data_IF_612725974314
#
_entry.id   IF_612725974314
#
_cell.length_a   1.000
_cell.length_b   1.000
_cell.length_c   1.000
_cell.angle_alpha   90.00
_cell.angle_beta   90.00
_cell.angle_gamma   90.00
#
_symmetry.space_group_name_H-M   'P 1'
#
loop_
_entity.id
_entity.type
_entity.pdbx_description
1 polymer ?
#
# COMPACT_ATOMS: atom_id res chain seq x y z
N UNK A 1 5.82 0.13 3.01
CA UNK A 1 6.53 1.08 2.25
C UNK A 1 5.75 2.54 2.79
N UNK A 2 6.05 3.49 2.11
CA UNK A 2 5.92 5.12 2.88
C UNK A 2 4.91 5.39 1.92
N UNK A 3 3.85 6.16 2.95
CA UNK A 3 3.15 7.16 1.85
C UNK A 3 3.51 8.22 1.17
N UNK A 4 3.15 9.19 0.45
CA UNK A 4 3.75 10.77 -0.41
C UNK A 4 4.32 11.38 0.66
N UNK A 5 5.33 11.53 0.31
CA UNK A 5 6.37 12.38 1.65
C UNK A 5 6.87 11.76 2.69
N UNK A 6 6.46 10.47 2.53
CA UNK A 6 7.03 9.79 4.08
C UNK A 6 8.34 9.62 4.14
N UNK A 7 8.65 9.10 5.44
CA UNK A 7 9.69 9.08 6.14
C UNK A 7 9.63 7.94 7.16
N UNK A 8 10.91 7.11 7.53
CA UNK A 8 10.38 5.98 8.09
C UNK A 8 10.83 6.63 9.85
N UNK A 9 9.26 7.53 10.25
CA UNK A 9 9.82 8.04 11.38
C UNK A 9 8.53 7.02 12.55
N UNK A 10 7.72 6.31 12.25
CA UNK A 10 6.80 5.42 12.93
C UNK A 10 7.17 3.83 12.71
N UNK A 11 8.04 3.21 13.31
CA UNK A 11 8.71 2.38 13.29
C UNK A 11 7.69 0.81 14.02
N UNK A 12 6.40 1.33 14.52
CA UNK A 12 6.02 0.32 15.70
C UNK A 12 5.09 -0.79 15.30
N UNK A 13 4.87 -0.72 14.21
CA UNK A 13 4.14 -1.76 13.49
C UNK A 13 5.59 -2.68 12.94
N UNK A 14 6.56 -2.34 12.27
CA UNK A 14 7.58 -2.71 11.76
C UNK A 14 8.48 -3.73 12.86
N UNK A 15 8.49 -2.87 14.07
CA UNK A 15 8.96 -3.54 15.49
C UNK A 15 8.07 -4.83 15.99
N UNK A 16 6.53 -4.34 15.63
CA UNK A 16 5.75 -5.55 15.99
C UNK A 16 6.12 -7.01 14.78
N UNK A 17 6.24 -6.56 14.10
CA UNK A 17 6.71 -7.86 13.00
C UNK A 17 8.01 -8.51 13.23
N UNK A 18 9.27 -7.45 13.48
CA UNK A 18 10.32 -8.28 14.13
C UNK A 18 10.19 -8.97 15.68
N UNK A 19 9.18 -8.53 16.48
CA UNK A 19 8.72 -9.44 17.70
C UNK A 19 7.98 -10.46 17.39
N UNK A 20 7.80 -10.86 16.07
CA UNK A 20 7.29 -12.31 16.26
C UNK A 20 7.29 -12.78 14.82
N UNK A 21 9.08 -12.86 14.81
CA UNK A 21 10.05 -13.63 14.17
C UNK A 21 10.28 -13.10 12.56
N UNK A 22 9.51 -11.82 11.55
CA UNK A 22 9.62 -11.25 10.80
C UNK A 22 11.14 -10.60 10.40
N UNK A 23 11.82 -10.93 9.02
CA UNK A 23 12.79 -10.38 8.56
C UNK A 23 11.92 -9.25 7.85
N UNK A 24 12.75 -7.69 8.27
CA UNK A 24 11.70 -6.59 7.86
C UNK A 24 12.61 -5.70 7.15
N UNK A 25 12.06 -5.46 5.87
CA UNK A 25 12.73 -4.39 5.04
C UNK A 25 11.59 -2.96 4.93
N UNK A 26 12.18 -1.64 5.31
CA UNK A 26 11.43 -0.52 5.30
C UNK A 26 12.37 -0.04 3.96
N UNK A 27 11.52 -0.47 2.82
CA UNK A 27 12.32 0.04 1.49
C UNK A 27 12.06 1.44 1.19
N UNK A 28 13.16 2.47 1.11
CA UNK A 28 13.03 3.83 0.52
C UNK A 28 12.98 3.62 -0.65
N UNK A 29 11.51 4.07 -0.84
CA UNK A 29 10.92 4.34 -2.64
C UNK A 29 11.06 5.82 -2.74
N UNK A 30 10.59 6.23 -3.73
CA UNK A 30 10.39 7.52 -4.29
C UNK A 30 8.83 7.53 -4.45
N UNK A 31 8.58 8.89 -3.72
CA UNK A 31 7.25 8.71 -2.75
C UNK A 31 6.49 10.05 -3.49
N UNK A 32 7.11 10.85 -4.32
CA UNK A 32 6.92 12.15 -4.33
C UNK A 32 7.17 12.12 -6.59
N UNK A 33 6.34 13.14 -7.07
CA UNK A 33 4.73 13.36 -6.75
C UNK A 33 4.19 12.17 -5.90
N UNK A 34 2.95 12.21 -5.71
CA UNK A 34 1.85 11.72 -5.39
C UNK A 34 1.11 11.46 -6.18
N UNK A 35 0.68 10.35 -6.46
CA UNK A 35 -0.75 9.93 -7.23
C UNK A 35 -2.08 10.92 -7.23
N UNK A 36 -2.26 11.16 -5.88
CA UNK A 36 -3.20 11.91 -5.45
C UNK A 36 -3.10 13.71 -5.99
N UNK A 37 -2.06 13.94 -6.37
CA UNK A 37 -1.64 15.55 -7.05
C UNK A 37 -1.34 14.78 -8.37
N UNK A 38 -1.13 13.78 -8.84
CA UNK A 38 -0.72 13.57 -10.19
C UNK A 38 -1.65 13.49 -11.10
N UNK A 39 -2.63 11.61 -10.75
CA UNK A 39 -3.91 12.03 -11.32
C UNK A 39 -4.95 12.76 -10.84
N UNK A 40 -4.98 14.01 -11.22
CA UNK A 40 -6.27 14.52 -10.77
C UNK A 40 -7.18 15.07 -12.44
N UNK A 41 -7.67 16.23 -11.97
CA UNK A 41 -9.16 16.42 -12.93
C UNK A 41 -8.55 16.09 -14.43
N UNK A 42 -7.66 16.75 -14.46
CA UNK A 42 -6.97 17.44 -15.84
C UNK A 42 -6.92 16.13 -16.91
N UNK A 43 -5.28 15.29 -15.93
CA UNK A 43 -5.11 13.91 -16.03
C UNK A 43 -5.88 12.63 -16.52
N UNK A 44 -7.23 12.96 -15.38
CA UNK A 44 -8.05 11.70 -15.37
C UNK A 44 -9.12 12.21 -16.01
N UNK A 45 -9.14 13.05 -17.17
CA UNK A 45 -9.91 13.48 -18.32
C UNK A 45 -9.59 12.75 -19.70
N UNK A 46 -8.24 12.54 -19.44
CA UNK A 46 -7.36 12.10 -20.77
C UNK A 46 -7.11 10.98 -20.13
N UNK A 47 -7.02 10.28 -19.47
CA UNK A 47 -6.72 9.17 -19.29
C UNK A 47 -7.36 8.42 -18.09
N UNK A 48 -8.53 7.43 -17.88
CA UNK A 48 -8.66 6.97 -16.88
C UNK A 48 -8.04 5.87 -15.96
N UNK A 49 -7.09 5.58 -16.72
CA UNK A 49 -6.01 4.45 -16.26
C UNK A 49 -4.88 5.09 -15.61
N UNK A 50 -4.70 6.58 -15.85
CA UNK A 50 -3.92 7.41 -14.91
C UNK A 50 -3.08 6.69 -13.81
N UNK A 51 -4.08 6.33 -12.73
CA UNK A 51 -3.63 5.95 -11.35
C UNK A 51 -2.97 4.52 -11.50
N UNK A 52 -3.22 3.30 -12.47
CA UNK A 52 -2.94 2.11 -13.20
C UNK A 52 -1.14 2.45 -13.50
N UNK A 53 -1.20 3.10 -14.67
CA UNK A 53 -0.23 3.38 -15.10
C UNK A 53 0.90 3.85 -14.44
N UNK A 54 0.27 5.01 -13.47
CA UNK A 54 1.61 5.99 -12.62
C UNK A 54 1.56 4.58 -11.91
N UNK A 55 0.88 3.67 -10.97
CA UNK A 55 2.03 3.01 -10.07
C UNK A 55 2.69 1.46 -10.61
N UNK A 56 1.94 1.53 -11.87
CA UNK A 56 3.10 0.08 -12.67
C UNK A 56 4.58 0.61 -13.13
N UNK A 57 4.37 2.18 -13.66
CA UNK A 57 5.72 2.59 -13.71
C UNK A 57 6.78 2.58 -12.78
N UNK A 58 6.17 3.26 -11.18
CA UNK A 58 6.78 3.56 -10.59
C UNK A 58 7.29 2.05 -9.68
N UNK A 59 6.40 1.08 -9.68
CA UNK A 59 6.89 -0.39 -9.01
C UNK A 59 7.50 -1.00 -9.95
N UNK A 60 7.75 -0.68 -11.36
CA UNK A 60 8.21 -1.88 -12.16
C UNK A 60 9.27 -0.58 -13.12
N UNK A 61 8.81 0.43 -13.11
CA UNK A 61 9.91 1.05 -14.38
C UNK A 61 9.11 1.06 -15.46
N UNK A 62 8.21 0.72 -16.12
CA UNK A 62 7.82 0.68 -17.41
C UNK A 62 7.40 2.02 -17.72
N UNK A 63 7.44 2.01 -19.27
CA UNK A 63 7.72 3.41 -19.87
C UNK A 63 5.83 3.56 -20.67
N UNK A 64 5.06 3.82 -19.64
CA UNK A 64 3.23 3.75 -19.95
C UNK A 64 2.98 5.00 -19.56
N UNK A 65 3.98 6.28 -18.46
CA UNK A 65 3.25 7.21 -18.08
C UNK A 65 4.40 8.25 -18.47
N UNK A 66 4.22 9.16 -19.03
CA UNK A 66 4.54 10.83 -18.85
C UNK A 66 4.77 11.57 -17.74
N UNK A 67 3.69 11.27 -16.61
CA UNK A 67 3.34 12.17 -15.65
C UNK A 67 4.45 11.82 -14.43
N UNK A 68 5.38 11.01 -14.76
CA UNK A 68 6.24 11.08 -13.18
C UNK A 68 7.54 10.37 -14.33
N UNK A 69 9.00 11.02 -13.78
CA UNK A 69 10.27 10.93 -14.24
C UNK A 69 10.48 9.55 -14.04
N UNK A 70 10.42 8.87 -13.06
CA UNK A 70 10.79 7.38 -12.29
C UNK A 70 11.91 6.39 -13.00
N UNK A 71 12.94 6.31 -12.85
CA UNK A 71 13.80 5.43 -14.07
C UNK A 71 13.57 3.89 -13.74
N UNK A 72 13.81 3.31 -14.29
CA UNK A 72 13.51 1.59 -14.29
C UNK A 72 14.70 1.07 -12.91
N UNK A 73 15.92 2.07 -13.08
CA UNK A 73 16.46 1.27 -12.08
C UNK A 73 15.99 2.35 -10.14
N UNK A 74 14.86 3.09 -10.45
CA UNK A 74 14.63 3.63 -9.14
C UNK A 74 13.35 3.31 -9.19
N UNK A 75 12.99 1.74 -9.69
CA UNK A 75 11.55 1.02 -9.49
C UNK A 75 11.54 0.70 -8.38
N UNK A 76 10.28 0.60 -7.73
CA UNK A 76 10.06 -0.18 -6.51
C UNK A 76 10.78 -2.14 -6.45
N UNK A 77 10.32 -2.53 -7.76
CA UNK A 77 10.87 -3.56 -7.94
C UNK A 77 12.50 -4.02 -7.92
N UNK A 78 13.41 -3.07 -8.90
CA UNK A 78 14.96 -3.26 -8.92
C UNK A 78 15.15 -3.01 -7.76
N UNK A 79 14.98 -1.70 -6.75
CA UNK A 79 15.50 -1.25 -6.03
C UNK A 79 15.50 -2.35 -4.81
N UNK A 80 14.28 -3.13 -4.86
CA UNK A 80 13.95 -4.29 -3.23
C UNK A 80 14.72 -5.51 -4.10
N UNK A 81 15.02 -5.71 -5.42
CA UNK A 81 15.25 -7.14 -5.96
C UNK A 81 17.09 -6.63 -5.39
N UNK A 82 17.59 -5.70 -5.93
CA UNK A 82 19.18 -5.66 -5.80
C UNK A 82 19.29 -5.48 -4.36
N UNK A 83 18.81 -5.01 -3.39
CA UNK A 83 18.61 -4.78 -1.60
C UNK A 83 18.69 -6.36 -1.15
N UNK A 84 17.75 -7.31 -2.05
CA UNK A 84 17.91 -8.81 -1.46
C UNK A 84 18.99 -9.52 -2.21
N UNK A 85 20.11 -9.20 -3.18
CA UNK A 85 20.87 -9.65 -3.33
C UNK A 85 22.24 -9.48 -2.98
N UNK A 86 22.24 -7.91 -2.54
CA UNK A 86 23.14 -7.62 -1.55
C UNK A 86 23.02 -8.01 -0.38
N UNK A 87 22.09 -8.22 0.59
CA UNK A 87 22.00 -9.02 1.85
C UNK A 87 22.12 -10.34 1.84
N UNK A 88 21.33 -11.15 0.54
CA UNK A 88 22.20 -12.49 0.79
C UNK A 88 23.88 -12.73 0.26
N UNK A 89 24.23 -11.72 -0.31
CA UNK A 89 25.76 -11.56 -0.71
C UNK A 89 26.32 -11.41 0.86
N UNK A 90 25.84 -10.20 1.38
CA UNK A 90 26.96 -9.72 2.33
C UNK A 90 26.36 -9.87 3.99
N UNK A 91 25.15 -11.12 3.81
CA UNK A 91 24.94 -11.11 5.15
C UNK A 91 24.12 -12.49 5.09
N UNK A 92 24.59 -13.90 4.60
CA UNK A 92 24.15 -14.82 4.38
C UNK A 92 23.53 -15.57 5.55
N UNK A 93 24.08 -15.34 6.84
CA UNK A 93 23.76 -15.92 8.16
C UNK A 93 22.57 -15.45 8.25
N UNK A 94 21.80 -14.46 7.95
CA UNK A 94 20.73 -14.04 8.01
C UNK A 94 19.41 -14.51 7.43
N UNK A 95 19.79 -15.65 6.47
CA UNK A 95 19.16 -16.14 5.27
C UNK A 95 18.50 -15.62 4.71
N UNK A 96 18.81 -14.00 4.19
CA UNK A 96 18.20 -14.09 3.16
C UNK A 96 17.90 -14.34 1.80
N UNK A 97 18.71 -15.43 1.33
CA UNK A 97 18.62 -15.89 0.47
C UNK A 97 17.07 -16.76 0.16
N UNK A 98 16.51 -17.51 0.47
CA UNK A 98 14.91 -17.45 0.82
C UNK A 98 14.10 -16.90 0.25
N UNK A 99 14.08 -15.31 -0.24
CA UNK A 99 13.70 -14.50 -0.46
C UNK A 99 13.80 -14.05 -2.30
N UNK A 100 14.59 -15.15 -2.96
CA UNK A 100 15.26 -15.35 -4.02
C UNK A 100 15.36 -16.65 -4.52
N UNK A 101 14.59 -16.79 -5.79
CA UNK A 101 15.08 -17.70 -6.04
C UNK A 101 15.49 -18.15 -7.76
N UNK A 102 16.39 -18.16 -8.46
CA UNK A 102 16.69 -17.94 -9.64
C UNK A 102 17.14 -16.43 -9.55
N UNK A 103 17.48 -15.36 -8.73
CA UNK A 103 17.70 -14.02 -8.97
C UNK A 103 16.82 -13.61 -8.93
N UNK A 104 15.23 -14.00 -8.70
CA UNK A 104 14.24 -13.66 -9.42
C UNK A 104 13.38 -13.30 -7.87
N UNK A 105 13.17 -12.28 -6.97
CA UNK A 105 12.16 -12.16 -5.40
C UNK A 105 10.84 -13.34 -5.39
N UNK A 106 11.02 -14.04 -4.64
CA UNK A 106 10.17 -15.02 -4.24
C UNK A 106 9.22 -14.19 -3.41
N UNK A 107 8.26 -13.74 -4.06
CA UNK A 107 7.12 -13.39 -3.56
C UNK A 107 6.42 -14.27 -2.50
N UNK A 108 6.21 -15.46 -2.46
CA UNK A 108 5.47 -16.34 -1.99
C UNK A 108 5.92 -15.77 -0.50
N UNK A 109 6.96 -15.58 -0.18
CA UNK A 109 7.83 -15.73 0.96
C UNK A 109 7.89 -14.18 1.80
N UNK A 110 7.15 -13.21 1.09
CA UNK A 110 7.26 -11.73 0.89
C UNK A 110 5.73 -11.21 1.69
N UNK A 111 5.67 -11.02 2.41
CA UNK A 111 4.13 -9.88 2.83
C UNK A 111 4.67 -8.89 2.37
N UNK A 112 3.82 -8.02 1.98
CA UNK A 112 3.75 -6.70 1.21
C UNK A 112 3.32 -6.11 2.28
N UNK A 113 3.71 -4.65 2.78
CA UNK A 113 2.52 -3.97 3.43
C UNK A 113 2.92 -1.90 3.03
N UNK A 114 2.13 -1.52 3.18
CA UNK A 114 2.18 0.17 3.21
C UNK A 114 1.35 0.86 3.23
N UNK A 115 1.45 2.32 3.79
CA UNK A 115 0.18 3.40 4.35
C UNK A 115 0.25 4.56 2.84
N UNK A 116 -0.99 4.96 2.67
CA UNK A 116 -1.18 6.23 1.85
C UNK A 116 -1.11 5.03 0.62
N UNK A 117 -0.34 6.06 -0.06
CA UNK A 117 0.29 5.78 -1.65
C UNK A 117 0.86 4.31 -1.73
N UNK A 118 1.91 4.15 -0.50
CA UNK A 118 2.46 2.68 -0.27
C UNK A 118 1.44 1.80 0.09
N UNK A 119 0.26 1.63 0.43
CA UNK A 119 -0.66 0.81 0.29
C UNK A 119 -0.87 0.71 -0.76
N UNK A 120 -1.38 1.25 -1.36
CA UNK A 120 -1.53 0.77 -2.82
C UNK A 120 -0.95 0.41 -3.85
N UNK A 121 0.20 1.01 -3.72
CA UNK A 121 1.65 -0.07 -4.33
C UNK A 121 2.09 -1.35 -3.66
N UNK A 122 1.55 -1.60 -2.76
CA UNK A 122 1.61 -2.86 -2.13
C UNK A 122 0.01 -4.03 -2.41
N UNK A 123 -0.74 -3.12 -2.73
CA UNK A 123 -2.34 -3.88 -3.28
C UNK A 123 -2.00 -3.98 -4.69
N UNK A 124 -0.96 -3.30 -5.67
CA UNK A 124 -0.62 -3.21 -7.30
C UNK A 124 0.60 -4.32 -7.26
N UNK A 125 1.42 -4.58 -6.39
CA UNK A 125 2.24 -5.92 -6.20
C UNK A 125 1.35 -7.46 -5.90
N UNK A 126 0.70 -6.85 -5.07
CA UNK A 126 -0.30 -8.20 -4.77
C UNK A 126 -1.17 -9.01 -5.81
N UNK A 127 -1.57 -7.78 -6.56
CA UNK A 127 -2.25 -8.46 -8.08
C UNK A 127 -1.31 -8.77 -8.87
N UNK A 128 -0.34 -8.48 -9.25
CA UNK A 128 0.51 -8.99 -9.90
C UNK A 128 1.63 -9.84 -9.69
N UNK A 129 1.64 -10.44 -8.51
CA UNK A 129 2.42 -11.19 -8.21
C UNK A 129 1.68 -12.33 -6.79
N UNK A 130 2.13 -13.60 -6.71
CA UNK A 130 1.54 -14.28 -5.65
C UNK A 130 2.46 -14.07 -4.42
N UNK A 131 1.59 -12.98 -3.46
CA UNK A 131 2.54 -12.64 -2.55
C UNK A 131 2.17 -13.79 -0.89
N UNK A 132 3.48 -13.74 -0.16
CA UNK A 132 3.20 -13.99 1.27
C UNK A 132 1.48 -13.30 1.78
N UNK A 133 1.26 -12.36 1.52
CA UNK A 133 0.44 -11.56 2.04
C UNK A 133 0.48 -10.11 1.95
N UNK A 134 -0.89 -9.35 2.12
CA UNK A 134 -0.39 -7.54 1.93
C UNK A 134 -1.50 -7.69 2.69
N UNK A 135 -1.05 -5.80 3.62
CA UNK A 135 -1.81 -4.95 4.58
C UNK A 135 -1.45 -3.76 3.88
N UNK A 136 -2.61 -3.24 3.51
CA UNK A 136 -2.90 -1.95 3.05
C UNK A 136 -3.36 -0.85 4.59
N UNK A 137 -3.06 -0.25 4.74
CA UNK A 137 -2.65 0.97 6.11
C UNK A 137 -3.41 2.38 5.37
N UNK A 138 -4.85 2.44 5.19
CA UNK A 138 -5.38 3.77 4.79
C UNK A 138 -4.97 4.15 3.04
N UNK A 139 -4.84 2.84 2.37
CA UNK A 139 -4.49 2.91 0.93
C UNK A 139 -4.85 2.67 -0.06
N UNK A 140 -5.07 3.62 -1.22
CA UNK A 140 -6.01 2.78 -2.21
C UNK A 140 -7.07 3.31 -2.50
N UNK A 141 -7.50 4.81 -3.05
CA UNK A 141 -8.61 5.16 -3.25
C UNK A 141 -8.23 6.33 -4.40
N UNK A 142 -8.04 5.24 -5.78
CA UNK A 142 -7.58 6.05 -6.63
C UNK A 142 -8.51 6.19 -7.88
N UNK A 143 -8.92 7.44 -8.45
CA UNK A 143 -10.18 7.37 -9.41
C UNK A 143 -9.49 7.38 -10.65
N UNK A 144 -11.00 6.65 -11.48
CA UNK A 144 -10.91 6.88 -13.01
C UNK A 144 -11.60 7.69 -13.91
N UNK A 145 -12.13 9.12 -12.59
CA UNK A 145 -12.86 10.40 -12.96
C UNK A 145 -12.63 11.08 -12.31
N UNK A 146 -12.47 12.26 -12.31
CA UNK A 146 -12.29 13.44 -11.40
C UNK A 146 -13.14 13.09 -10.18
N UNK A 147 -13.40 13.04 -9.02
CA UNK A 147 -14.47 13.09 -7.87
C UNK A 147 -14.82 14.53 -7.57
N UNK A 148 -16.04 14.50 -7.21
CA UNK A 148 -16.85 15.75 -6.66
C UNK A 148 -16.53 15.89 -4.84
N UNK A 149 -16.58 17.03 -4.49
CA UNK A 149 -16.73 16.55 -2.98
C UNK A 149 -17.67 16.00 -2.23
N UNK A 150 -18.46 15.46 -3.37
CA UNK A 150 -19.53 14.77 -2.52
C UNK A 150 -19.30 13.33 -2.63
N UNK A 151 -18.31 13.44 -3.60
CA UNK A 151 -18.34 11.47 -3.82
C UNK A 151 -17.06 11.14 -2.56
N UNK A 152 -16.55 11.70 -1.88
CA UNK A 152 -15.90 11.47 -0.63
C UNK A 152 -17.11 10.80 0.63
N UNK A 153 -18.37 11.66 0.61
CA UNK A 153 -19.11 11.50 1.71
C UNK A 153 -20.27 10.50 0.90
N UNK A 154 -19.89 9.96 -0.48
CA UNK A 154 -21.10 9.34 -0.65
C UNK A 154 -20.74 7.76 -1.67
N UNK A 155 -22.31 6.88 -1.10
CA UNK A 155 -22.03 5.37 -1.75
C UNK A 155 -21.51 5.57 -3.88
N UNK A 156 -22.00 6.88 -3.96
CA UNK A 156 -21.75 6.43 -5.19
C UNK A 156 -20.50 6.78 -5.75
N UNK A 157 -19.35 6.93 -4.83
CA UNK A 157 -17.72 6.91 -5.16
C UNK A 157 -17.33 5.92 -5.57
N UNK A 158 -18.42 4.65 -5.90
CA UNK A 158 -17.48 2.94 -6.25
C UNK A 158 -17.50 3.38 -7.64
N UNK A 159 -18.27 3.99 -8.25
CA UNK A 159 -18.55 4.39 -9.41
C UNK A 159 -17.34 5.17 -10.06
N UNK A 160 -16.34 5.71 -9.28
CA UNK A 160 -15.66 6.31 -10.11
C UNK A 160 -13.98 5.61 -9.60
N UNK A 161 -14.29 5.37 -8.81
CA UNK A 161 -12.82 4.32 -8.39
C UNK A 161 -12.37 3.49 -9.58
N UNK A 162 -10.81 3.92 -9.53
CA UNK A 162 -10.01 3.35 -10.85
C UNK A 162 -10.61 1.70 -10.87
N UNK A 163 -10.15 1.13 -12.58
CA UNK A 163 -10.94 0.13 -13.36
C UNK A 163 -9.90 -0.78 -12.67
N UNK A 164 -8.65 -0.63 -12.47
CA UNK A 164 -7.66 -1.71 -11.84
C UNK A 164 -7.78 -2.26 -10.41
N UNK A 165 -8.56 -1.72 -9.65
CA UNK A 165 -8.62 -2.56 -8.49
C UNK A 165 -10.13 -3.84 -8.51
N UNK A 166 -10.55 -3.65 -9.44
CA UNK A 166 -11.78 -4.98 -10.34
C UNK A 166 -10.58 -5.83 -11.29
N UNK A 167 -9.59 -6.31 -11.09
CA UNK A 167 -8.66 -6.55 -12.22
C UNK A 167 -8.08 -7.98 -11.20
N UNK A 168 -8.05 -9.16 -11.53
CA UNK A 168 -7.86 -10.17 -11.40
C UNK A 168 -6.89 -10.26 -10.34
N UNK A 169 -6.21 -10.89 -9.21
CA UNK A 169 -5.29 -10.85 -7.88
C UNK A 169 -4.60 -12.18 -8.55
N UNK A 170 -3.35 -12.18 -8.74
CA UNK A 170 -2.24 -13.32 -8.83
C UNK A 170 -2.15 -13.55 -6.83
N UNK A 171 -2.47 -12.92 -5.92
CA UNK A 171 -2.82 -13.19 -4.20
C UNK A 171 -4.08 -13.77 -4.22
N UNK A 172 -4.20 -14.54 -3.55
CA UNK A 172 -5.64 -15.29 -2.76
C UNK A 172 -5.93 -13.96 -1.93
N UNK A 173 -7.29 -14.14 -2.36
CA UNK A 173 -8.39 -13.36 -1.14
C UNK A 173 -7.85 -13.08 -0.22
N UNK A 174 -7.76 -14.23 0.34
CA UNK A 174 -7.76 -14.44 2.08
C UNK A 174 -6.42 -13.85 2.93
N UNK A 175 -5.31 -13.96 1.63
CA UNK A 175 -3.89 -12.86 2.02
C UNK A 175 -3.90 -11.31 2.14
N UNK A 176 -5.30 -10.88 2.08
CA UNK A 176 -5.86 -9.01 1.72
C UNK A 176 -6.24 -8.85 3.63
N UNK A 177 -5.41 -7.58 3.52
CA UNK A 177 -6.08 -7.06 4.91
C UNK A 177 -6.39 -5.75 4.31
N UNK A 178 -7.23 -5.02 4.19
CA UNK A 178 -7.33 -3.47 4.60
C UNK A 178 -7.41 -2.96 5.96
N UNK A 179 -6.89 -1.61 6.33
CA UNK A 179 -6.90 -1.09 7.80
C UNK A 179 -7.01 0.60 7.42
N UNK A 180 -8.05 1.17 7.90
CA UNK A 180 -8.32 2.25 7.89
C UNK A 180 -9.08 3.00 9.17
N UNK A 181 -8.77 3.87 9.67
CA UNK A 181 -10.04 4.91 11.03
C UNK A 181 -10.91 5.25 10.03
N UNK A 182 -12.29 5.13 10.56
CA UNK A 182 -13.70 5.48 10.20
C UNK A 182 -14.10 7.77 10.36
N UNK A 183 -13.02 7.65 11.17
CA UNK A 183 -12.89 9.20 10.72
C UNK A 183 -12.07 10.00 9.88
N UNK A 184 -11.46 9.05 8.87
CA UNK A 184 -10.47 9.52 7.42
C UNK A 184 -11.70 10.45 6.77
N UNK A 185 -11.00 11.41 5.93
CA UNK A 185 -11.91 12.10 5.21
C UNK A 185 -11.75 11.15 3.88
N UNK A 186 -11.24 9.81 3.77
CA UNK A 186 -11.01 8.97 3.20
C UNK A 186 -11.69 7.73 3.28
N UNK A 187 -12.52 7.85 4.55
CA UNK A 187 -12.90 6.51 5.17
C UNK A 187 -13.75 5.68 3.92
N UNK A 188 -14.95 6.31 3.53
CA UNK A 188 -15.78 5.97 2.71
C UNK A 188 -14.89 5.25 1.13
N UNK A 189 -14.31 5.88 0.70
CA UNK A 189 -13.56 5.55 -0.47
C UNK A 189 -12.90 4.52 -0.64
N UNK A 190 -12.33 4.45 0.78
CA UNK A 190 -11.59 3.29 1.52
C UNK A 190 -11.60 1.96 1.22
N UNK A 191 -13.02 1.65 2.10
CA UNK A 191 -14.18 1.10 2.23
C UNK A 191 -14.55 0.30 1.20
N UNK A 192 -14.91 1.19 0.49
CA UNK A 192 -15.47 0.60 -1.10
C UNK A 192 -14.40 -0.04 -2.28
N UNK A 193 -13.39 0.66 -1.95
CA UNK A 193 -12.03 0.38 -2.88
C UNK A 193 -11.84 -1.69 -2.44
N UNK A 194 -11.75 -1.40 -0.83
CA UNK A 194 -11.44 -3.01 -0.55
C UNK A 194 -12.35 -3.71 -0.93
N UNK A 195 -14.05 -3.08 -0.93
CA UNK A 195 -14.38 -4.19 -1.47
C UNK A 195 -14.49 -4.66 -2.72
N UNK A 196 -14.24 -4.00 -3.87
CA UNK A 196 -13.77 -3.82 -4.87
C UNK A 196 -12.62 -4.64 -5.50
N UNK A 197 -12.01 -4.72 -4.81
CA UNK A 197 -10.83 -5.41 -5.01
C UNK A 197 -10.89 -6.87 -4.11
N UNK A 198 -12.67 -7.33 -3.64
CA UNK A 198 -12.50 -8.74 -3.19
C UNK A 198 -11.70 -8.69 -1.80
N UNK A 199 -11.53 -7.89 -1.17
CA UNK A 199 -10.84 -8.60 0.42
C UNK A 199 -12.34 -8.51 1.33
N UNK A 200 -12.03 -10.15 1.53
CA UNK A 200 -13.06 -10.72 2.78
C UNK A 200 -13.37 -9.60 3.94
N UNK A 201 -14.81 -9.32 3.86
CA UNK A 201 -15.56 -8.00 5.35
C UNK A 201 -14.31 -8.44 6.28
N UNK A 202 -13.89 -9.97 6.96
CA UNK A 202 -13.24 -10.14 8.31
C UNK A 202 -12.13 -9.28 8.32
N UNK A 203 -11.40 -9.75 6.72
CA UNK A 203 -9.98 -8.93 6.70
C UNK A 203 -9.92 -7.23 6.24
N UNK A 204 -11.13 -6.49 6.79
CA UNK A 204 -11.52 -5.28 6.48
C UNK A 204 -11.47 -4.76 8.23
N UNK A 205 -10.44 -3.75 8.65
CA UNK A 205 -10.38 -3.31 9.67
C UNK A 205 -10.53 -1.95 9.98
N UNK A 206 -11.64 -1.89 10.26
CA UNK A 206 -12.04 -0.04 10.30
C UNK A 206 -11.94 0.44 12.01
N UNK A 207 -11.00 1.21 12.09
CA UNK A 207 -10.74 1.57 13.30
C UNK A 207 -11.74 2.74 13.80
N UNK A 208 -12.17 2.96 14.81
CA UNK A 208 -12.69 3.49 16.03
C UNK A 208 -12.73 4.06 16.72
N UNK A 209 -11.50 3.50 17.53
CA UNK A 209 -10.71 4.39 18.97
C UNK A 209 -10.45 6.07 18.45
N UNK A 210 -10.69 6.88 19.21
CA UNK A 210 -10.80 8.36 19.14
C UNK A 210 -8.87 8.88 19.98
N UNK A 211 -8.56 9.39 19.24
CA UNK A 211 -7.00 9.93 19.72
C UNK A 211 -7.38 11.03 20.61
N UNK A 212 -6.92 11.05 21.65
CA UNK A 212 -6.90 12.06 23.16
C UNK A 212 -6.48 13.21 22.67
N UNK A 213 -5.97 13.68 21.57
CA UNK A 213 -5.65 15.07 20.96
C UNK A 213 -5.15 14.99 19.42
N UNK A 214 -6.38 15.49 18.63
CA UNK A 214 -6.22 15.76 17.05
C UNK A 214 -5.35 17.18 16.83
N UNK A 215 -4.10 17.03 16.46
CA UNK A 215 -3.67 18.16 15.79
C UNK A 215 -4.31 18.99 14.93
N UNK A 216 -5.31 20.02 15.02
CA UNK A 216 -6.16 20.62 13.81
C UNK A 216 -5.53 20.75 12.58
N UNK A 217 -4.62 21.04 12.90
CA UNK A 217 -3.32 22.03 11.62
C UNK A 217 -2.99 20.63 10.49
N UNK A 218 -3.79 19.57 11.07
CA UNK A 218 -3.27 17.97 10.42
C UNK A 218 -4.86 17.74 9.13
N UNK A 219 -4.53 18.11 7.80
CA UNK A 219 -6.08 18.12 6.85
C UNK A 219 -6.27 16.89 7.21
N UNK A 220 -5.88 15.45 7.74
CA UNK A 220 -6.58 14.11 7.70
C UNK A 220 -5.86 13.54 8.71
N UNK A 221 -6.22 14.25 10.37
CA UNK A 221 -5.52 13.62 11.33
C UNK A 221 -5.51 11.96 11.88
N UNK A 222 -6.73 11.63 11.60
CA UNK A 222 -6.80 9.99 11.75
C UNK A 222 -6.12 8.94 10.63
N UNK A 223 -5.65 9.92 9.15
CA UNK A 223 -4.97 8.80 8.17
C UNK A 223 -3.59 7.91 8.34
N UNK A 224 -3.27 8.28 9.53
CA UNK A 224 -1.73 7.51 9.96
C UNK A 224 -1.80 6.74 10.79
N UNK A 225 -3.26 6.49 11.93
CA UNK A 225 -3.88 6.27 12.90
C UNK A 225 -3.37 4.57 13.09
N UNK A 226 -3.76 3.89 11.91
CA UNK A 226 -3.82 2.52 11.59
C UNK A 226 -2.78 2.01 11.62
N UNK A 227 -1.16 2.64 11.24
CA UNK A 227 0.07 2.48 11.36
C UNK A 227 0.78 2.56 12.63
N UNK A 228 0.31 4.19 12.73
CA UNK A 228 0.96 4.82 13.83
C UNK A 228 0.51 4.38 15.71
N UNK A 229 -0.63 4.29 15.85
CA UNK A 229 -0.77 3.95 17.26
C UNK A 229 -0.70 2.87 17.71
N UNK A 230 -0.22 2.75 19.04
CA UNK A 230 0.18 1.54 19.89
C UNK A 230 -1.03 0.63 20.65
N UNK A 231 -2.46 1.81 20.40
CA UNK A 231 -3.83 0.91 20.53
C UNK A 231 -4.12 -0.30 19.56
N UNK A 232 -3.57 -0.40 18.45
CA UNK A 232 -4.23 -1.35 17.62
C UNK A 232 -2.88 -2.04 17.25
N UNK A 233 -2.04 -2.46 18.12
CA UNK A 233 -0.93 -3.11 18.23
C UNK A 233 -1.36 -4.67 18.55
N UNK A 234 -2.71 -5.07 18.79
CA UNK A 234 -3.32 -6.44 18.78
C UNK A 234 -3.60 -6.87 17.80
N UNK A 235 -4.47 -5.61 16.73
CA UNK A 235 -4.93 -5.87 15.30
C UNK A 235 -3.68 -6.68 14.05
N UNK A 236 -2.43 -5.60 14.42
CA UNK A 236 -1.58 -6.37 13.73
C UNK A 236 -0.72 -7.44 14.03
N UNK A 237 -0.75 -7.58 15.70
CA UNK A 237 -0.33 -9.11 16.00
C UNK A 237 -1.36 -10.42 15.16
N UNK A 238 -2.95 -9.87 15.62
CA UNK A 238 -3.73 -10.97 14.78
C UNK A 238 -3.55 -11.15 13.22
N UNK A 239 -3.52 -10.19 12.41
CA UNK A 239 -3.03 -9.80 10.90
C UNK A 239 -1.97 -10.43 11.16
N UNK A 240 -0.68 -10.39 11.18
CA UNK A 240 0.51 -11.06 10.83
C UNK A 240 1.07 -12.56 11.35
N UNK A 241 0.36 -13.09 12.70
CA UNK A 241 0.31 -14.42 13.10
C UNK A 241 -0.55 -15.00 12.11
N UNK A 242 -1.44 -14.54 11.26
CA UNK A 242 -2.51 -15.31 10.40
C UNK A 242 -1.14 -15.14 8.86
N UNK A 243 -0.21 -14.55 8.94
CA UNK A 243 0.56 -14.25 7.28
C UNK A 243 1.92 -15.41 7.62
N UNK A 244 2.13 -15.73 8.80
CA UNK A 244 3.15 -16.53 8.89
C UNK A 244 2.96 -17.97 8.71
#
# INVERSE_FOLDING_TARGET
MPGTSGKPKKLLFLKTALNLGYRVIYLSVISTPGISTTCIKENLFLDEDCAEKFRLKRIYGHNISNLITDLPKDAIYTRFKDLLVYLRTNKPEDGWGRYLIQNKINWSNIVVAGQSQGGGMACMIAKNHNVGGVISFSGGWDWSKPPKSKDYANKNAEKIIANWYSNESLTPANKWYGIFHINENTAIPLHQTYLKMKIPKKNIFMLALEKNKHNNKVRNPFHVEGIGNKVYVDVWINILSKLL
#
